data_IF_183530994410
#
_entry.id   IF_183530994410
#
_cell.length_a   1.000
_cell.length_b   1.000
_cell.length_c   1.000
_cell.angle_alpha   90.00
_cell.angle_beta   90.00
_cell.angle_gamma   90.00
#
_symmetry.space_group_name_H-M   'P 1'
#
loop_
_entity.id
_entity.type
_entity.pdbx_description
1 polymer ?
#
# COMPACT_ATOMS: atom_id res chain seq x y z
N UNK A 1 32.09 -2.81 -64.41
CA UNK A 1 32.48 -2.76 -63.43
C UNK A 1 31.34 -1.55 -62.45
N UNK A 2 30.57 -2.49 -61.70
CA UNK A 2 29.62 -1.48 -61.21
C UNK A 2 29.31 -2.60 -59.49
N UNK A 3 29.67 -1.26 -58.80
CA UNK A 3 30.25 -2.11 -57.11
C UNK A 3 29.31 -1.66 -56.05
N UNK A 4 28.18 -3.13 -56.00
CA UNK A 4 27.14 -2.85 -55.12
C UNK A 4 27.50 -2.76 -53.48
N UNK A 5 27.25 -1.56 -52.92
CA UNK A 5 27.23 -1.54 -51.47
C UNK A 5 26.06 -2.38 -50.29
N UNK A 6 26.21 -3.26 -50.16
CA UNK A 6 24.96 -3.77 -49.62
C UNK A 6 25.31 -2.53 -48.09
N UNK A 7 23.86 -2.12 -48.01
CA UNK A 7 23.30 -1.57 -46.46
C UNK A 7 23.30 -2.06 -45.41
N UNK A 8 23.87 -2.53 -44.69
CA UNK A 8 23.18 -3.38 -43.13
C UNK A 8 22.10 -2.61 -42.50
N UNK A 9 20.99 -2.78 -42.58
CA UNK A 9 19.95 -2.45 -41.81
C UNK A 9 19.90 -3.08 -40.52
N UNK A 10 20.79 -2.38 -39.80
CA UNK A 10 20.44 -2.98 -37.91
C UNK A 10 19.10 -2.84 -37.48
N UNK A 11 18.53 -3.43 -37.76
CA UNK A 11 17.19 -4.19 -36.69
C UNK A 11 17.44 -3.80 -35.11
N UNK A 12 17.14 -2.31 -34.26
CA UNK A 12 17.17 -2.77 -32.90
C UNK A 12 15.85 -3.47 -32.55
N UNK A 13 15.97 -4.86 -32.26
CA UNK A 13 14.82 -5.60 -31.93
C UNK A 13 14.42 -4.58 -30.14
N UNK A 14 13.38 -3.75 -30.60
CA UNK A 14 12.69 -3.26 -29.19
C UNK A 14 11.87 -4.56 -28.57
N UNK A 15 12.50 -4.57 -27.20
CA UNK A 15 12.06 -5.41 -26.10
C UNK A 15 10.76 -4.73 -25.55
N UNK A 16 9.51 -5.10 -26.00
CA UNK A 16 8.23 -4.56 -25.42
C UNK A 16 7.97 -4.74 -23.40
N UNK A 17 9.13 -5.59 -22.76
CA UNK A 17 8.43 -6.10 -21.74
C UNK A 17 8.75 -4.85 -20.51
N UNK A 18 9.44 -4.18 -20.34
CA UNK A 18 10.04 -3.17 -19.62
C UNK A 18 8.95 -1.91 -19.32
N UNK A 19 8.44 -1.37 -20.14
CA UNK A 19 7.34 -0.41 -20.17
C UNK A 19 6.26 -0.97 -19.63
N UNK A 20 5.93 -2.20 -19.90
CA UNK A 20 4.58 -2.72 -19.34
C UNK A 20 4.36 -3.19 -18.12
N UNK A 21 5.89 -3.71 -18.17
CA UNK A 21 6.03 -3.99 -16.17
C UNK A 21 5.81 -2.83 -15.66
N UNK A 22 6.63 -1.33 -16.19
CA UNK A 22 6.53 -0.14 -14.78
C UNK A 22 5.40 0.39 -15.17
N UNK A 23 4.60 0.54 -16.44
CA UNK A 23 2.77 0.64 -16.38
C UNK A 23 1.61 0.28 -15.13
N UNK A 24 2.04 -1.16 -15.11
CA UNK A 24 1.26 -1.69 -14.60
C UNK A 24 1.18 -1.84 -12.63
N UNK A 25 2.56 -1.13 -12.65
CA UNK A 25 3.30 -0.82 -10.95
C UNK A 25 2.91 0.50 -10.68
N UNK A 26 2.99 1.31 -11.91
CA UNK A 26 2.31 2.52 -11.51
C UNK A 26 0.56 2.73 -11.22
N UNK A 27 -0.39 1.95 -12.10
CA UNK A 27 -1.15 1.90 -11.87
C UNK A 27 -1.87 1.06 -10.37
N UNK A 28 -1.58 0.17 -9.45
CA UNK A 28 -1.66 -0.75 -8.19
C UNK A 28 -1.24 0.55 -7.11
N UNK A 29 -0.20 1.78 -7.35
CA UNK A 29 -0.35 2.57 -6.20
C UNK A 29 -1.42 3.97 -6.62
N UNK A 30 -2.14 3.88 -7.86
CA UNK A 30 -2.87 5.62 -8.11
C UNK A 30 -4.45 4.63 -8.16
N UNK A 31 -5.49 3.83 -7.30
CA UNK A 31 -5.84 3.55 -7.62
C UNK A 31 -7.01 4.59 -6.85
N UNK A 32 -7.62 5.07 -7.21
CA UNK A 32 -8.75 6.97 -6.71
C UNK A 32 -9.37 6.55 -5.26
N UNK A 33 -9.66 5.05 -5.22
CA UNK A 33 -10.11 4.82 -4.03
C UNK A 33 -9.18 4.76 -2.73
N UNK A 34 -7.80 4.73 -2.92
CA UNK A 34 -6.60 4.39 -2.10
C UNK A 34 -6.37 5.94 -1.45
N UNK A 35 -6.85 5.81 -0.31
CA UNK A 35 -6.36 6.86 0.84
C UNK A 35 -4.78 6.97 0.95
N UNK A 36 -4.32 8.35 0.51
CA UNK A 36 -2.85 8.83 0.29
C UNK A 36 -2.27 9.57 1.72
N UNK A 37 -1.48 8.70 2.51
CA UNK A 37 -0.96 8.98 3.78
C UNK A 37 0.62 10.15 3.55
N UNK A 38 1.05 11.10 4.20
CA UNK A 38 2.13 11.82 4.19
C UNK A 38 1.94 12.70 3.26
N UNK A 39 2.81 13.01 2.15
CA UNK A 39 2.35 14.06 0.82
C UNK A 39 1.71 13.09 -0.08
N UNK A 40 0.14 13.71 -0.64
CA UNK A 40 -0.32 12.98 -1.64
C UNK A 40 0.69 13.00 -2.70
N UNK A 41 1.40 14.28 -2.74
CA UNK A 41 2.28 14.95 -4.15
C UNK A 41 3.40 14.58 -3.92
N UNK A 42 4.01 13.73 -3.01
CA UNK A 42 5.25 12.82 -2.87
C UNK A 42 5.90 12.14 -4.10
N UNK A 43 6.99 12.87 -4.22
CA UNK A 43 8.08 12.31 -5.15
C UNK A 43 8.18 10.79 -5.20
N UNK A 44 8.37 10.19 -4.02
CA UNK A 44 8.21 8.77 -4.46
C UNK A 44 7.31 8.23 -3.45
N UNK A 45 6.93 6.84 -3.99
CA UNK A 45 5.44 6.32 -3.13
C UNK A 45 6.09 5.14 -2.50
N UNK A 46 5.41 5.17 -1.72
CA UNK A 46 5.90 3.65 -0.83
C UNK A 46 4.55 3.50 -0.48
N UNK A 47 4.00 1.76 -1.55
CA UNK A 47 2.98 1.27 -0.76
C UNK A 47 3.43 0.10 -0.25
N UNK A 48 2.78 -0.85 1.27
CA UNK A 48 3.00 -1.69 1.74
C UNK A 48 1.86 -2.35 1.69
N UNK A 49 1.94 -3.64 1.60
CA UNK A 49 0.89 -4.38 1.25
C UNK A 49 0.87 -5.18 2.55
N UNK A 50 -0.38 -4.78 3.76
CA UNK A 50 -0.56 -4.87 5.04
C UNK A 50 -1.52 -5.72 5.91
N UNK A 51 -1.54 -6.49 6.76
CA UNK A 51 -2.48 -7.21 7.53
C UNK A 51 -2.54 -6.23 8.40
N UNK A 52 -3.78 -6.00 9.55
CA UNK A 52 -3.59 -5.76 10.64
C UNK A 52 -3.52 -6.80 12.01
N UNK A 53 -3.88 -8.17 11.30
CA UNK A 53 -3.31 -9.45 12.17
C UNK A 53 -1.66 -9.80 12.13
N UNK A 54 -0.90 -9.03 11.25
CA UNK A 54 -0.09 -9.26 11.01
C UNK A 54 1.26 -8.91 11.81
N UNK A 55 2.04 -9.47 12.53
CA UNK A 55 2.66 -9.15 14.01
C UNK A 55 3.58 -8.09 13.23
N UNK A 56 4.66 -8.60 12.08
CA UNK A 56 5.58 -7.60 11.47
C UNK A 56 4.76 -6.48 10.98
N UNK A 57 3.71 -6.33 10.11
CA UNK A 57 3.29 -4.91 9.85
C UNK A 57 3.09 -4.54 10.90
N UNK A 58 2.64 -4.84 11.69
CA UNK A 58 1.97 -3.94 13.44
C UNK A 58 3.67 -3.12 13.91
N UNK A 59 4.76 -4.33 13.94
CA UNK A 59 5.65 -4.04 14.01
C UNK A 59 6.81 -2.38 13.68
N UNK A 60 6.58 -3.00 12.11
CA UNK A 60 7.09 -1.93 11.26
C UNK A 60 6.54 -0.72 11.24
N UNK A 61 5.64 -0.86 11.16
CA UNK A 61 4.15 0.37 11.28
C UNK A 61 4.74 1.85 12.31
N UNK A 62 5.32 1.81 13.37
CA UNK A 62 5.69 2.93 13.96
C UNK A 62 7.14 3.89 13.40
N UNK A 63 8.22 2.81 13.00
CA UNK A 63 9.24 3.50 11.94
C UNK A 63 8.92 3.87 10.78
N UNK A 64 7.91 3.21 10.21
CA UNK A 64 7.01 3.78 8.42
C UNK A 64 6.53 4.91 9.11
N UNK A 65 5.54 5.27 9.84
CA UNK A 65 4.85 6.60 10.17
C UNK A 65 5.72 7.20 10.55
N UNK A 66 6.97 7.52 10.95
CA UNK A 66 7.88 8.21 11.35
C UNK A 66 9.04 8.71 10.04
N UNK A 67 9.37 7.70 9.16
CA UNK A 67 10.31 8.04 8.05
C UNK A 67 9.39 8.53 6.81
N UNK A 68 7.92 8.54 7.17
CA UNK A 68 6.91 9.33 6.04
C UNK A 68 7.14 10.75 6.93
N UNK A 69 6.86 11.06 8.27
CA UNK A 69 6.52 12.36 8.94
C UNK A 69 7.93 13.11 8.45
N UNK A 70 9.03 12.56 9.33
CA UNK A 70 10.44 13.23 8.91
C UNK A 70 10.95 13.63 7.34
N UNK A 71 10.73 12.76 6.37
CA UNK A 71 10.79 12.91 5.31
C UNK A 71 10.04 14.07 4.63
N UNK A 72 8.54 14.21 4.70
CA UNK A 72 7.77 15.13 4.04
C UNK A 72 7.58 15.07 2.96
N UNK A 73 7.99 14.44 1.71
CA UNK A 73 7.76 14.39 0.54
C UNK A 73 7.49 12.91 0.03
N UNK A 74 7.15 11.93 1.05
CA UNK A 74 7.04 10.78 0.68
C UNK A 74 5.38 10.35 1.18
N UNK A 75 4.93 9.91 -0.19
CA UNK A 75 3.66 9.19 -0.35
C UNK A 75 3.33 7.82 0.04
N UNK A 76 2.84 7.80 1.10
CA UNK A 76 2.48 6.36 1.57
C UNK A 76 0.92 5.57 1.18
N UNK A 77 0.83 4.59 0.45
CA UNK A 77 -0.43 4.03 0.29
C UNK A 77 -0.15 2.57 0.93
N UNK A 78 -1.66 2.71 1.85
CA UNK A 78 -1.55 1.21 2.66
C UNK A 78 -2.71 0.92 1.87
N UNK A 79 -2.07 -0.95 1.38
CA UNK A 79 -2.94 -1.58 0.65
C UNK A 79 -3.02 -2.77 1.44
N UNK A 80 -4.61 -3.42 2.08
CA UNK A 80 -4.94 -3.71 2.95
C UNK A 80 -5.26 -5.35 2.36
N UNK A 81 -4.56 -6.20 2.54
CA UNK A 81 -4.31 -7.56 2.78
C UNK A 81 -4.69 -8.37 2.86
N UNK A 82 -5.84 -8.68 3.83
CA UNK A 82 -6.37 -9.36 5.12
C UNK A 82 -6.31 -11.18 5.15
N UNK A 83 -5.33 -11.46 4.92
CA UNK A 83 -4.72 -13.11 4.29
C UNK A 83 -5.16 -13.87 5.77
N UNK A 84 -5.03 -13.12 7.44
CA UNK A 84 -4.84 -13.69 8.31
C UNK A 84 -6.76 -13.80 8.80
N UNK A 85 -7.65 -13.73 7.94
CA UNK A 85 -9.14 -14.68 8.66
C UNK A 85 -9.69 -12.98 8.82
N UNK A 86 -11.29 -13.70 9.33
CA UNK A 86 -12.32 -12.55 9.40
C UNK A 86 -11.92 -11.63 10.13
N UNK A 87 -11.29 -11.76 11.34
CA UNK A 87 -11.40 -10.30 12.25
C UNK A 87 -10.18 -9.47 11.03
N UNK A 88 -9.58 -9.55 10.46
CA UNK A 88 -8.25 -8.85 9.35
C UNK A 88 -9.35 -8.32 8.57
N UNK A 89 -10.29 -9.13 8.23
CA UNK A 89 -11.26 -8.30 7.32
C UNK A 89 -12.52 -7.21 7.79
N UNK A 90 -12.91 -7.69 9.12
CA UNK A 90 -13.33 -6.59 9.85
C UNK A 90 -12.39 -5.55 9.80
N UNK A 91 -11.10 -5.80 10.84
CA UNK A 91 -10.28 -4.30 10.72
C UNK A 91 -10.75 -3.54 9.37
N UNK A 92 -10.01 -4.01 8.52
CA UNK A 92 -9.78 -3.36 7.40
C UNK A 92 -11.10 -2.60 6.97
N UNK A 93 -12.33 -3.17 6.93
CA UNK A 93 -13.34 -2.89 7.01
C UNK A 93 -14.14 -1.29 7.60
N UNK A 94 -13.80 -1.58 8.63
CA UNK A 94 -14.60 -0.25 10.00
C UNK A 94 -13.11 0.94 9.47
N UNK A 95 -11.93 0.39 9.28
CA UNK A 95 -10.79 1.10 8.96
C UNK A 95 -11.13 2.32 7.75
N UNK A 96 -11.54 1.28 6.82
CA UNK A 96 -11.71 2.40 5.16
C UNK A 96 -13.02 3.00 5.60
N UNK A 97 -13.99 2.25 6.26
CA UNK A 97 -15.46 3.02 6.51
C UNK A 97 -15.12 4.22 7.19
N UNK A 98 -14.28 4.34 8.25
CA UNK A 98 -14.12 5.99 8.72
C UNK A 98 -13.66 6.85 7.86
N UNK A 99 -13.05 6.37 6.77
CA UNK A 99 -12.29 7.47 5.55
C UNK A 99 -13.61 8.81 5.06
N UNK A 100 -15.14 7.86 4.88
CA UNK A 100 -16.17 8.88 5.20
C UNK A 100 -16.26 9.84 5.84
N UNK A 101 -15.70 9.97 7.35
CA UNK A 101 -16.10 10.19 8.57
C UNK A 101 -14.24 11.16 8.30
N UNK A 102 -13.76 11.25 7.76
CA UNK A 102 -12.22 12.39 7.93
C UNK A 102 -11.41 11.65 8.32
N UNK A 103 -11.40 10.43 9.07
CA UNK A 103 -10.91 9.47 10.18
C UNK A 103 -9.77 8.74 10.16
N UNK A 104 -9.59 8.41 8.69
CA UNK A 104 -9.08 7.26 8.09
C UNK A 104 -7.61 6.80 8.83
N UNK A 105 -6.68 8.12 8.60
CA UNK A 105 -5.32 8.11 9.22
C UNK A 105 -5.52 7.95 10.86
N UNK A 106 -6.36 8.85 11.36
CA UNK A 106 -6.71 8.17 12.71
C UNK A 106 -6.33 6.91 13.13
N UNK A 107 -7.47 6.51 12.48
CA UNK A 107 -7.94 5.08 12.59
C UNK A 107 -7.13 3.88 12.32
N UNK A 108 -6.45 3.82 11.31
CA UNK A 108 -5.63 3.00 10.96
C UNK A 108 -4.14 2.83 11.60
N UNK A 109 -3.84 4.42 11.95
CA UNK A 109 -2.62 4.31 13.77
C UNK A 109 -3.35 3.89 14.71
N UNK A 110 -4.42 4.22 15.01
CA UNK A 110 -5.23 3.35 16.40
C UNK A 110 -5.17 2.12 16.39
N UNK A 111 -5.51 0.78 14.84
CA UNK A 111 -5.61 -0.35 15.28
C UNK A 111 -4.48 -0.95 14.95
N UNK A 112 -3.76 -0.14 14.17
CA UNK A 112 -2.04 -0.55 14.13
C UNK A 112 -1.35 -0.58 15.42
N UNK A 113 -1.83 0.43 16.36
CA UNK A 113 -1.21 0.09 17.90
C UNK A 113 -2.20 -0.22 18.96
N UNK A 114 -2.83 -1.18 18.53
CA UNK A 114 -3.81 -1.86 19.48
C UNK A 114 -2.61 -3.28 19.98
N UNK A 115 -1.94 -3.09 21.51
CA UNK A 115 -1.18 -3.54 22.18
C UNK A 115 -2.17 -5.41 21.90
N UNK A 116 -1.17 -6.79 21.87
CA UNK A 116 -1.64 -7.52 22.77
C UNK A 116 -2.76 -8.39 20.50
N UNK A 117 -3.15 -9.31 21.17
CA UNK A 117 -4.87 -9.82 20.13
C UNK A 117 -5.47 -8.76 19.71
N UNK A 118 -5.87 -8.52 18.74
CA UNK A 118 -6.36 -7.77 17.53
C UNK A 118 -8.11 -8.65 18.14
N UNK A 119 -9.32 -8.09 18.57
CA UNK A 119 -10.55 -8.32 18.73
C UNK A 119 -11.76 -7.26 18.40
N UNK A 120 -12.87 -7.65 17.50
CA UNK A 120 -14.03 -6.75 16.98
C UNK A 120 -13.94 -5.23 18.19
N UNK A 121 -14.20 -5.72 19.66
CA UNK A 121 -14.29 -4.79 20.50
C UNK A 121 -12.85 -4.19 20.61
N UNK A 122 -11.58 -4.33 20.60
CA UNK A 122 -10.62 -4.01 20.62
C UNK A 122 -10.27 -2.90 19.00
N UNK A 123 -10.96 -3.64 18.06
CA UNK A 123 -11.06 -2.41 17.04
C UNK A 123 -11.84 -1.19 16.90
N UNK A 124 -12.65 -1.56 17.38
CA UNK A 124 -14.42 -0.28 17.94
C UNK A 124 -13.93 0.31 19.01
N UNK A 125 -13.19 0.15 19.86
CA UNK A 125 -12.59 1.01 21.07
C UNK A 125 -11.39 1.74 20.43
N UNK A 126 -10.22 1.32 19.66
CA UNK A 126 -9.19 2.23 18.93
C UNK A 126 -9.70 2.78 18.01
N UNK A 127 -11.00 2.77 17.07
CA UNK A 127 -11.67 3.97 16.41
C UNK A 127 -12.20 4.71 16.99
N UNK A 128 -12.82 5.02 18.05
CA UNK A 128 -13.81 5.10 18.98
C UNK A 128 -12.54 6.31 19.58
N UNK A 129 -11.69 5.73 19.98
CA UNK A 129 -10.40 6.90 20.67
C UNK A 129 -9.47 7.70 19.44
N UNK A 130 -9.79 7.24 18.28
CA UNK A 130 -9.23 8.23 17.04
C UNK A 130 -9.69 9.48 17.01
N UNK A 131 -10.90 8.98 17.60
CA UNK A 131 -12.09 10.42 17.02
C UNK A 131 -13.27 9.56 15.85
N UNK A 132 -13.76 8.86 16.20
CA UNK A 132 -14.58 7.70 14.59
C UNK A 132 -15.08 6.76 15.77
N UNK A 133 -16.42 7.26 16.10
CA UNK A 133 -17.69 6.87 16.64
C UNK A 133 -17.58 5.56 16.05
N UNK A 134 -17.48 4.11 16.62
CA UNK A 134 -17.85 2.80 15.92
C UNK A 134 -19.64 2.44 15.38
N UNK A 135 -20.16 3.27 16.07
CA UNK A 135 -21.70 3.45 15.50
C UNK A 135 -21.71 3.76 14.53
N UNK A 136 -21.16 4.78 14.33
CA UNK A 136 -20.94 5.90 12.91
C UNK A 136 -19.96 5.24 12.11
N UNK A 137 -19.37 4.72 12.37
CA UNK A 137 -18.55 3.94 11.37
C UNK A 137 -18.95 2.84 10.76
N UNK A 138 -19.50 1.77 11.47
CA UNK A 138 -20.60 0.77 11.11
C UNK A 138 -21.61 1.70 9.94
N UNK A 139 -22.26 2.47 9.98
CA UNK A 139 -23.16 3.25 9.70
C UNK A 139 -22.49 3.66 8.18
N UNK A 140 -21.52 3.97 8.30
CA UNK A 140 -20.42 4.34 7.05
C UNK A 140 -20.47 3.05 6.28
N UNK A 141 -19.75 1.67 6.78
CA UNK A 141 -19.67 0.45 6.64
C UNK A 141 -20.72 0.31 5.80
N UNK A 142 -22.20 0.09 6.22
CA UNK A 142 -23.19 -0.57 5.51
C UNK A 142 -23.58 0.81 4.08
N UNK A 143 -23.39 2.11 4.06
CA UNK A 143 -23.49 2.28 2.88
C UNK A 143 -22.42 1.96 1.93
N UNK A 144 -21.24 2.36 2.27
CA UNK A 144 -19.86 1.59 1.28
C UNK A 144 -19.46 0.17 1.01
N UNK A 145 -20.11 -0.38 2.18
CA UNK A 145 -19.21 -1.80 1.67
C UNK A 145 -18.86 -2.93 0.75
N UNK A 146 -19.77 -2.29 -0.38
CA UNK A 146 -19.33 -2.83 -2.13
C UNK A 146 -18.23 -2.35 -2.69
N UNK A 147 -18.25 -1.13 -1.70
CA UNK A 147 -16.76 -0.24 -2.51
C UNK A 147 -15.49 -0.74 -1.77
N UNK A 148 -15.82 -0.98 -0.53
CA UNK A 148 -14.15 -1.15 0.16
C UNK A 148 -13.81 -2.61 -0.03
N UNK A 149 -15.19 -3.45 0.22
CA UNK A 149 -15.02 -4.81 -0.50
C UNK A 149 -14.27 -5.31 -2.39
N UNK A 150 -14.64 -4.24 -2.81
CA UNK A 150 -13.84 -4.29 -4.09
C UNK A 150 -12.79 -3.51 -4.15
N UNK A 151 -12.40 -3.17 -3.10
CA UNK A 151 -10.82 -2.57 -3.15
C UNK A 151 -9.92 -3.31 -2.67
N UNK A 152 -10.65 -3.71 -1.56
CA UNK A 152 -9.62 -4.86 -0.71
C UNK A 152 -9.60 -6.14 -2.03
N UNK A 153 -10.63 -6.61 -2.22
CA UNK A 153 -10.64 -7.74 -3.30
C UNK A 153 -9.39 -7.02 -4.85
N UNK A 154 -9.50 -6.08 -5.17
CA UNK A 154 -8.80 -5.43 -5.95
C UNK A 154 -6.98 -5.35 -5.44
N UNK A 155 -6.80 -4.92 -4.22
CA UNK A 155 -5.52 -5.42 -3.49
C UNK A 155 -4.92 -6.76 -3.61
N UNK A 156 -5.90 -7.79 -3.55
CA UNK A 156 -5.66 -9.45 -3.32
C UNK A 156 -5.27 -9.62 -4.61
N UNK A 157 -5.88 -9.23 -5.75
CA UNK A 157 -5.71 -9.20 -6.88
C UNK A 157 -4.34 -8.68 -7.32
N UNK A 158 -3.90 -7.68 -7.12
CA UNK A 158 -2.77 -7.03 -7.08
C UNK A 158 -1.46 -7.85 -6.95
N UNK A 159 -1.92 -8.02 -5.01
CA UNK A 159 -0.48 -9.29 -4.33
C UNK A 159 -0.25 -10.19 -4.95
N UNK A 160 -1.43 -10.92 -5.97
CA UNK A 160 -1.44 -12.20 -6.54
C UNK A 160 -0.67 -11.60 -7.54
N UNK A 161 -1.25 -10.52 -8.60
CA UNK A 161 0.09 -10.70 -9.63
C UNK A 161 1.50 -10.15 -9.85
N UNK A 162 1.85 -9.63 -8.39
CA UNK A 162 2.67 -9.42 -8.14
C UNK A 162 3.73 -10.60 -7.35
N UNK A 163 3.16 -12.09 -7.41
CA UNK A 163 3.51 -13.16 -6.72
C UNK A 163 4.42 -12.51 -5.53
N UNK A 164 3.33 -11.78 -4.56
CA UNK A 164 3.45 -12.20 -2.97
C UNK A 164 2.78 -13.33 -2.47
N UNK A 165 4.02 -13.57 -1.39
CA UNK A 165 3.47 -14.63 -0.12
C UNK A 165 3.19 -14.83 0.63
N UNK A 166 2.95 -12.74 1.30
CA UNK A 166 2.46 -12.65 2.40
C UNK A 166 2.68 -11.41 2.52
N UNK A 167 2.51 -11.01 4.01
CA UNK A 167 2.73 -9.41 4.74
C UNK A 167 3.92 -9.09 5.66
N UNK A 168 4.56 -8.08 5.70
CA UNK A 168 4.20 -7.11 4.73
C UNK A 168 5.06 -7.36 3.46
N UNK A 169 4.61 -6.58 1.89
CA UNK A 169 5.42 -6.18 1.20
C UNK A 169 5.19 -5.46 0.98
N UNK A 170 6.50 -4.58 0.30
CA UNK A 170 6.82 -2.89 -0.30
C UNK A 170 7.14 -3.00 -1.35
N UNK A 171 6.66 -1.67 -1.97
CA UNK A 171 6.37 -1.46 -3.47
C UNK A 171 7.28 0.21 -3.32
N UNK A 172 8.21 0.80 -3.72
CA UNK A 172 8.71 1.68 -3.45
C UNK A 172 9.41 2.12 -4.53
N UNK A 173 9.00 3.36 -5.38
CA UNK A 173 9.02 3.61 -6.60
C UNK A 173 8.58 2.67 -7.16
N UNK A 174 9.62 1.76 -8.36
CA UNK A 174 9.38 1.15 -9.24
C UNK A 174 10.11 -0.46 -8.66
N UNK A 175 10.70 -0.82 -7.40
CA UNK A 175 11.08 -1.65 -6.46
C UNK A 175 10.28 -2.58 -6.18
N UNK A 176 9.96 -3.87 -6.03
CA UNK A 176 9.14 -4.26 -4.95
C UNK A 176 10.22 -5.28 -4.44
N UNK A 177 9.69 -4.96 -3.11
CA UNK A 177 10.26 -5.94 -1.67
C UNK A 177 9.06 -6.69 -1.19
N UNK A 178 9.47 -8.31 -1.73
CA UNK A 178 9.00 -9.07 -1.19
C UNK A 178 8.64 -9.86 0.11
N UNK A 179 9.39 -9.01 1.17
CA UNK A 179 9.40 -8.99 2.49
C UNK A 179 9.93 -8.00 3.46
N UNK A 180 9.87 -8.75 5.03
CA UNK A 180 9.62 -7.60 5.75
C UNK A 180 10.84 -6.43 5.20
N UNK A 181 10.92 -5.11 5.49
CA UNK A 181 12.34 -4.11 5.78
C UNK A 181 12.49 -3.68 6.82
N UNK A 182 13.28 -3.39 7.54
CA UNK A 182 13.72 -2.78 8.68
C UNK A 182 13.90 -1.31 8.37
N UNK A 183 13.61 -0.46 9.18
CA UNK A 183 13.45 0.81 8.80
C UNK A 183 14.89 1.57 8.09
N UNK A 184 16.18 1.20 8.13
CA UNK A 184 17.11 1.86 7.37
C UNK A 184 17.36 1.57 5.91
N UNK A 185 16.30 0.09 5.60
CA UNK A 185 16.44 -0.53 4.45
C UNK A 185 15.28 0.05 3.70
N UNK A 186 13.92 0.80 4.75
CA UNK A 186 13.44 1.93 3.66
C UNK A 186 13.50 2.53 3.22
N UNK A 187 14.55 3.71 4.30
CA UNK A 187 15.41 4.71 4.05
C UNK A 187 15.65 4.54 2.37
N UNK A 188 16.67 3.57 2.69
CA UNK A 188 17.42 3.03 1.98
C UNK A 188 17.16 2.80 0.49
N UNK A 189 15.73 2.41 0.22
CA UNK A 189 14.84 2.14 -0.96
C UNK A 189 14.36 3.26 -1.32
N UNK A 190 13.95 4.60 -0.22
CA UNK A 190 13.57 5.79 -0.85
C UNK A 190 14.71 6.35 -1.58
N UNK A 191 15.68 6.60 -1.04
CA UNK A 191 17.04 7.09 -2.00
C UNK A 191 17.54 6.73 -2.94
N UNK A 192 17.46 5.38 -3.19
CA UNK A 192 17.59 4.69 -4.66
C UNK A 192 16.13 4.90 -5.33
N UNK A 193 15.15 5.19 -4.82
CA UNK A 193 14.18 5.35 -5.86
C UNK A 193 14.06 7.21 -6.36
N UNK A 194 14.94 8.00 -5.10
CA UNK A 194 14.85 9.27 -5.92
C UNK A 194 16.06 9.34 -6.88
N UNK A 195 16.97 8.59 -6.87
CA UNK A 195 18.00 8.51 -7.66
C UNK A 195 17.96 7.78 -9.35
N UNK A 196 16.43 7.54 -9.16
CA UNK A 196 16.45 6.76 -10.19
C UNK A 196 14.88 7.30 -11.53
N UNK A 197 14.69 9.01 -10.64
CA UNK A 197 13.53 9.46 -11.23
C UNK A 197 14.09 10.75 -12.11
#
# INVERSE_FOLDING_TARGET
MISRRGFLAGATAFVPGVAEAATGLHEIVRDPALQALGNPAGDVTIAEFFDYLCPSCRAIHPALKEIVRSDGNLRLIMKDWPINGDLAWYASRMVHASAALGAYEAAHNAVMAIEGGLTHGGVDDALTSAGADAGDVRDMLDVHIAGIDALIARNETHAKALNLAGTPAFLIGKRLYRRLLAADEIEAAVALARSEN
#
